data_IF_807166545330
#
_entry.id   IF_807166545330
#
_cell.length_a   1.000
_cell.length_b   1.000
_cell.length_c   1.000
_cell.angle_alpha   90.00
_cell.angle_beta   90.00
_cell.angle_gamma   90.00
#
_symmetry.space_group_name_H-M   'P 1'
#
loop_
_entity.id
_entity.type
_entity.pdbx_description
1 polymer ?
#
# COMPACT_ATOMS: atom_id res chain seq x y z
N UNK A 1 -25.24 21.97 -6.37
CA UNK A 1 -24.43 20.93 -5.56
C UNK A 1 -22.82 20.98 -6.47
N UNK A 2 -22.62 20.98 -7.85
CA UNK A 2 -20.92 20.89 -8.28
C UNK A 2 -20.75 21.98 -7.97
N UNK A 3 -21.13 23.14 -8.12
CA UNK A 3 -19.95 24.71 -7.60
C UNK A 3 -19.93 25.01 -6.79
N UNK A 4 -20.92 24.34 -5.43
CA UNK A 4 -20.50 25.13 -4.24
C UNK A 4 -19.68 24.18 -3.29
N UNK A 5 -18.63 25.21 -2.78
CA UNK A 5 -17.31 24.20 -2.33
C UNK A 5 -18.14 23.59 -0.83
N UNK A 6 -18.48 24.52 -0.27
CA UNK A 6 -19.37 23.89 1.03
C UNK A 6 -20.31 22.67 1.04
N UNK A 7 -20.71 22.78 -0.35
CA UNK A 7 -22.19 21.68 -0.34
C UNK A 7 -21.43 20.44 -0.50
N UNK A 8 -20.33 20.61 -1.64
CA UNK A 8 -19.41 19.45 -2.35
C UNK A 8 -18.45 19.06 -1.13
N UNK A 9 -18.00 19.93 -0.18
CA UNK A 9 -17.39 19.16 1.18
C UNK A 9 -18.66 18.75 2.21
N UNK A 10 -19.73 18.73 2.49
CA UNK A 10 -20.64 18.88 3.48
C UNK A 10 -20.90 16.98 3.03
N UNK A 11 -21.35 16.55 1.25
CA UNK A 11 -21.56 15.71 1.13
C UNK A 11 -20.78 14.78 0.87
N UNK A 12 -19.29 15.01 0.66
CA UNK A 12 -18.11 14.36 0.60
C UNK A 12 -17.89 13.94 1.91
N UNK A 13 -18.03 14.38 2.75
CA UNK A 13 -17.67 14.05 4.35
C UNK A 13 -19.16 13.00 5.20
N UNK A 14 -20.26 12.76 4.14
CA UNK A 14 -21.47 11.92 4.25
C UNK A 14 -21.65 11.08 3.73
N UNK A 15 -20.21 10.72 2.95
CA UNK A 15 -19.78 9.57 1.82
C UNK A 15 -20.01 7.68 2.22
N UNK A 16 -19.55 8.26 3.86
CA UNK A 16 -19.71 6.69 4.57
C UNK A 16 -20.80 6.69 4.87
N UNK A 17 -21.75 7.21 5.17
CA UNK A 17 -23.36 7.49 5.20
C UNK A 17 -24.26 6.96 4.35
N UNK A 18 -23.76 7.84 3.25
CA UNK A 18 -24.66 7.43 1.48
C UNK A 18 -24.62 6.16 1.06
N UNK A 19 -22.70 5.53 1.13
CA UNK A 19 -22.74 4.35 0.42
C UNK A 19 -23.29 3.34 1.64
N UNK A 20 -22.58 3.19 2.45
CA UNK A 20 -22.87 2.18 3.69
C UNK A 20 -24.10 1.90 4.02
N UNK A 21 -24.87 2.92 4.23
CA UNK A 21 -26.53 2.46 4.06
C UNK A 21 -27.49 2.42 3.33
N UNK A 22 -26.56 2.88 2.05
CA UNK A 22 -27.27 2.29 0.82
C UNK A 22 -27.87 0.95 0.36
N UNK A 23 -29.26 0.78 -0.10
CA UNK A 23 -29.72 -0.45 -0.34
C UNK A 23 -28.91 -1.63 -1.11
N UNK A 24 -28.94 -0.66 -2.33
CA UNK A 24 -28.18 -1.03 -3.19
C UNK A 24 -27.44 -0.45 -3.99
N UNK A 25 -26.48 -0.22 -4.68
CA UNK A 25 -25.82 0.51 -5.25
C UNK A 25 -25.79 0.13 -7.07
N UNK A 26 -25.88 0.62 -8.24
CA UNK A 26 -25.72 0.25 -9.60
C UNK A 26 -24.81 0.82 -10.22
N UNK A 27 -23.75 -0.08 -10.71
CA UNK A 27 -22.75 0.74 -11.28
C UNK A 27 -22.73 0.08 -12.97
N UNK A 28 -22.25 1.46 -13.38
CA UNK A 28 -22.30 1.34 -15.07
C UNK A 28 -20.68 0.70 -15.35
N UNK A 29 -19.99 -0.52 -14.67
CA UNK A 29 -18.64 -0.92 -14.75
C UNK A 29 -18.26 -0.26 -16.02
N UNK A 30 -18.68 -0.89 -17.10
CA UNK A 30 -18.35 -0.59 -17.88
C UNK A 30 -18.76 0.47 -19.27
N UNK A 31 -19.04 1.28 -19.07
CA UNK A 31 -20.26 2.09 -19.54
C UNK A 31 -18.94 3.38 -19.22
N UNK A 32 -19.10 3.87 -20.94
CA UNK A 32 -18.68 5.18 -20.89
C UNK A 32 -19.44 6.26 -20.95
N UNK A 33 -18.85 7.59 -20.89
CA UNK A 33 -19.97 8.90 -20.99
C UNK A 33 -21.26 8.82 -21.77
N UNK A 34 -21.44 7.93 -22.60
CA UNK A 34 -22.54 8.26 -23.66
C UNK A 34 -22.99 6.75 -23.58
N UNK A 35 -22.72 5.71 -22.86
CA UNK A 35 -22.72 4.27 -23.45
C UNK A 35 -24.24 3.61 -22.07
N UNK A 36 -23.85 4.44 -21.00
CA UNK A 36 -25.14 3.99 -19.96
C UNK A 36 -25.25 2.93 -19.29
N UNK A 37 -25.98 1.93 -19.36
CA UNK A 37 -25.97 0.82 -18.43
C UNK A 37 -26.42 -0.84 -19.58
N UNK A 38 -26.73 -0.51 -20.81
CA UNK A 38 -27.14 -1.42 -21.74
C UNK A 38 -25.76 -1.47 -22.99
N UNK A 39 -26.17 -2.96 -22.73
CA UNK A 39 -24.71 -3.22 -23.98
C UNK A 39 -25.44 -4.33 -24.48
N UNK A 40 -24.84 -4.58 -26.02
CA UNK A 40 -25.35 -5.81 -27.12
C UNK A 40 -24.24 -6.62 -26.31
N UNK A 41 -24.77 -7.93 -25.89
CA UNK A 41 -24.27 -9.01 -25.60
C UNK A 41 -24.14 -10.15 -26.39
N UNK A 42 -23.09 -11.25 -26.95
CA UNK A 42 -22.81 -12.04 -27.44
C UNK A 42 -23.63 -13.69 -26.30
N UNK A 43 -24.37 -13.94 -26.19
CA UNK A 43 -25.00 -15.42 -25.60
C UNK A 43 -24.31 -16.64 -25.49
N UNK A 44 -23.69 -16.75 -26.38
CA UNK A 44 -22.82 -18.05 -27.04
C UNK A 44 -21.80 -17.92 -26.14
N UNK A 45 -20.84 -16.88 -25.60
CA UNK A 45 -20.18 -16.75 -25.26
C UNK A 45 -19.70 -16.57 -23.55
N UNK A 46 -21.06 -16.42 -23.29
CA UNK A 46 -21.59 -16.60 -22.21
C UNK A 46 -21.48 -17.47 -21.09
N UNK A 47 -22.87 -18.64 -21.28
CA UNK A 47 -23.26 -20.21 -21.07
C UNK A 47 -22.05 -20.71 -20.85
N UNK A 48 -21.41 -21.76 -19.72
CA UNK A 48 -20.60 -22.30 -19.42
C UNK A 48 -20.92 -23.87 -20.73
N UNK A 49 -20.09 -24.21 -20.79
CA UNK A 49 -19.70 -25.63 -21.83
C UNK A 49 -19.87 -26.64 -20.79
N UNK A 50 -20.34 -27.76 -20.70
CA UNK A 50 -20.82 -28.71 -19.42
C UNK A 50 -20.79 -30.16 -20.48
N UNK A 51 -19.68 -30.86 -20.42
CA UNK A 51 -19.69 -32.41 -20.21
C UNK A 51 -19.49 -33.07 -19.14
N UNK A 52 -19.84 -34.21 -19.47
CA UNK A 52 -19.47 -35.57 -18.49
C UNK A 52 -18.42 -36.11 -19.25
N UNK A 53 -17.69 -36.77 -18.49
CA UNK A 53 -16.06 -37.87 -18.94
C UNK A 53 -16.51 -38.78 -17.75
N UNK A 54 -16.30 -40.37 -18.29
CA UNK A 54 -16.30 -41.64 -17.70
C UNK A 54 -14.91 -41.57 -17.73
N UNK A 55 -13.99 -42.04 -16.89
CA UNK A 55 -12.73 -42.67 -16.64
C UNK A 55 -12.96 -44.19 -17.17
N UNK A 56 -12.11 -44.74 -18.06
CA UNK A 56 -12.65 -45.51 -18.49
C UNK A 56 -11.80 -47.03 -17.34
N UNK A 57 -11.05 -46.52 -16.62
CA UNK A 57 -10.29 -47.32 -15.54
C UNK A 57 -10.99 -47.55 -14.25
N UNK A 58 -11.86 -46.35 -13.63
CA UNK A 58 -12.32 -46.32 -12.50
C UNK A 58 -14.04 -46.59 -12.58
N UNK A 59 -14.63 -46.06 -13.83
CA UNK A 59 -16.16 -46.13 -14.14
C UNK A 59 -16.37 -44.87 -13.34
N UNK A 60 -15.41 -43.85 -13.27
CA UNK A 60 -16.20 -42.74 -11.95
C UNK A 60 -16.33 -41.71 -13.53
N UNK A 61 -17.57 -41.48 -13.47
CA UNK A 61 -17.90 -39.56 -14.21
C UNK A 61 -17.45 -38.30 -13.63
N UNK A 62 -16.56 -37.19 -14.46
CA UNK A 62 -15.93 -36.78 -14.04
C UNK A 62 -17.30 -35.17 -14.62
N UNK A 63 -17.88 -34.48 -14.20
CA UNK A 63 -18.44 -33.37 -14.67
C UNK A 63 -17.55 -32.27 -14.70
N UNK A 64 -17.46 -31.90 -16.34
CA UNK A 64 -16.57 -30.85 -16.37
C UNK A 64 -17.72 -29.60 -16.86
N UNK A 65 -16.91 -28.49 -16.19
CA UNK A 65 -17.54 -27.74 -16.71
C UNK A 65 -16.50 -26.18 -16.91
N UNK A 66 -16.43 -25.81 -18.78
CA UNK A 66 -15.64 -24.90 -19.05
C UNK A 66 -16.19 -23.38 -19.11
N UNK A 67 -15.77 -22.58 -18.16
CA UNK A 67 -16.21 -21.03 -17.67
C UNK A 67 -16.18 -20.27 -19.03
N UNK A 68 -16.63 -19.36 -19.32
CA UNK A 68 -16.38 -18.09 -19.76
C UNK A 68 -15.22 -17.42 -19.95
N UNK A 69 -14.07 -17.06 -20.24
CA UNK A 69 -13.28 -16.69 -19.85
C UNK A 69 -12.96 -15.11 -18.76
N UNK A 70 -14.10 -14.73 -18.37
CA UNK A 70 -14.61 -13.27 -17.38
C UNK A 70 -16.04 -13.84 -16.88
N UNK A 71 -15.72 -15.17 -16.09
CA UNK A 71 -16.63 -15.43 -14.86
C UNK A 71 -16.81 -14.47 -13.53
N UNK A 72 -15.70 -13.73 -13.61
CA UNK A 72 -15.59 -13.00 -12.08
C UNK A 72 -15.58 -11.83 -12.71
N UNK A 73 -15.82 -10.44 -11.68
CA UNK A 73 -15.28 -9.07 -12.10
C UNK A 73 -14.14 -8.99 -10.91
N UNK A 74 -13.03 -8.58 -11.89
CA UNK A 74 -11.83 -8.34 -10.64
C UNK A 74 -11.52 -6.52 -10.30
N UNK A 75 -11.33 -6.57 -9.41
CA UNK A 75 -11.30 -4.98 -8.88
C UNK A 75 -10.98 -4.12 -9.74
N UNK A 76 -9.56 -4.41 -10.86
CA UNK A 76 -8.84 -3.65 -11.35
C UNK A 76 -9.60 -4.14 -13.33
N UNK A 77 -10.49 -4.40 -13.64
CA UNK A 77 -10.94 -5.21 -15.24
C UNK A 77 -11.65 -4.14 -15.54
N UNK A 78 -11.88 -3.08 -15.09
CA UNK A 78 -12.66 -2.04 -15.93
C UNK A 78 -12.84 -0.53 -15.32
N UNK A 79 -12.53 0.73 -16.58
CA UNK A 79 -12.46 1.57 -16.36
C UNK A 79 -12.77 2.46 -15.07
N UNK A 80 -14.40 2.08 -14.66
CA UNK A 80 -15.24 2.87 -13.64
C UNK A 80 -14.35 2.52 -12.49
N UNK A 81 -13.75 1.22 -12.26
CA UNK A 81 -13.03 0.80 -11.05
C UNK A 81 -11.54 1.10 -10.64
N UNK A 82 -11.33 2.03 -12.01
CA UNK A 82 -9.42 2.26 -11.95
C UNK A 82 -9.49 3.83 -11.59
N UNK A 83 -11.22 4.41 -10.80
CA UNK A 83 -11.16 5.77 -10.74
C UNK A 83 -10.84 5.38 -9.02
N UNK A 84 -9.90 6.49 -8.66
CA UNK A 84 -9.93 6.28 -7.04
C UNK A 84 -10.83 6.61 -6.24
N UNK A 85 -11.60 8.10 -6.43
CA UNK A 85 -13.23 8.36 -5.87
C UNK A 85 -14.14 7.00 -5.77
N UNK A 86 -13.77 6.25 -7.02
CA UNK A 86 -15.47 4.91 -7.26
C UNK A 86 -14.63 4.15 -6.20
N UNK A 87 -13.35 3.63 -5.46
CA UNK A 87 -12.94 2.85 -4.78
C UNK A 87 -13.70 2.98 -3.32
N UNK A 88 -13.99 4.06 -2.59
CA UNK A 88 -14.85 4.37 -1.84
C UNK A 88 -16.28 3.52 -1.96
N UNK A 89 -16.80 4.23 -3.16
CA UNK A 89 -18.32 3.53 -3.25
C UNK A 89 -18.66 3.13 -3.61
N UNK A 90 -17.34 2.10 -4.03
CA UNK A 90 -17.50 0.31 -4.47
C UNK A 90 -17.47 -0.36 -2.99
N UNK A 91 -16.15 0.16 -2.56
CA UNK A 91 -15.89 -0.30 -0.83
C UNK A 91 -16.95 -0.03 -0.07
N UNK A 92 -17.90 0.98 0.45
CA UNK A 92 -18.50 1.09 1.52
C UNK A 92 -19.94 0.62 0.96
N UNK A 93 -20.67 0.43 -0.46
CA UNK A 93 -21.78 -0.09 -0.30
C UNK A 93 -21.85 -1.67 -0.02
N UNK A 94 -22.91 -2.12 0.77
CA UNK A 94 -23.07 -3.32 0.94
C UNK A 94 -23.53 -4.54 0.14
N UNK A 95 -24.12 -3.76 -1.00
CA UNK A 95 -24.66 -5.03 -2.33
C UNK A 95 -24.23 -3.62 -3.40
N UNK A 96 -23.59 -4.35 -4.59
CA UNK A 96 -23.44 -3.49 -5.99
C UNK A 96 -24.11 -4.98 -6.91
N UNK A 97 -24.77 -4.32 -7.96
CA UNK A 97 -24.48 -4.92 -9.39
C UNK A 97 -23.93 -4.12 -10.25
N UNK A 98 -23.58 -4.93 -10.77
CA UNK A 98 -22.38 -4.11 -11.85
C UNK A 98 -23.06 -4.45 -13.58
N UNK A 99 -23.40 -3.24 -13.89
CA UNK A 99 -23.22 -3.64 -15.85
C UNK A 99 -22.34 -3.80 -16.53
N UNK A 100 -21.90 -4.72 -16.88
CA UNK A 100 -20.14 -4.73 -18.15
C UNK A 100 -21.50 -5.23 -19.36
N UNK A 101 -20.12 -5.23 -20.00
CA UNK A 101 -20.05 -5.42 -21.80
C UNK A 101 -20.51 -7.01 -21.81
N UNK A 102 -19.89 -7.93 -20.95
CA UNK A 102 -20.49 -9.18 -21.08
C UNK A 102 -21.58 -9.91 -20.48
N UNK A 103 -21.60 -9.60 -19.04
CA UNK A 103 -22.61 -9.94 -18.16
C UNK A 103 -22.94 -8.89 -17.14
N UNK A 104 -23.81 -9.43 -16.12
CA UNK A 104 -23.91 -8.54 -15.06
C UNK A 104 -22.92 -9.42 -13.58
N UNK A 105 -22.77 -8.24 -13.19
CA UNK A 105 -21.94 -9.38 -11.84
C UNK A 105 -22.70 -8.55 -10.83
N UNK A 106 -22.82 -9.57 -9.60
CA UNK A 106 -23.06 -8.80 -8.44
C UNK A 106 -22.17 -9.50 -6.94
N UNK A 107 -21.71 -8.05 -6.35
CA UNK A 107 -21.46 -8.13 -4.97
C UNK A 107 -21.82 -7.86 -3.58
N UNK A 108 -21.62 -8.25 -2.57
CA UNK A 108 -22.01 -7.70 -1.46
C UNK A 108 -20.82 -8.41 -0.67
N UNK A 109 -20.61 -8.17 0.57
CA UNK A 109 -19.73 -8.64 2.26
C UNK A 109 -19.65 -10.08 1.93
N UNK A 110 -20.25 -10.93 1.60
CA UNK A 110 -20.13 -12.75 1.70
C UNK A 110 -20.03 -12.96 0.48
N UNK A 111 -20.48 -12.39 -1.04
CA UNK A 111 -20.48 -13.17 -1.95
C UNK A 111 -19.75 -12.14 -2.91
N UNK A 112 -19.62 -12.59 -3.99
CA UNK A 112 -18.99 -12.17 -5.79
C UNK A 112 -19.76 -13.40 -6.15
N UNK A 113 -20.70 -13.29 -7.40
CA UNK A 113 -21.20 -13.69 -8.08
C UNK A 113 -21.44 -12.54 -9.95
N UNK A 114 -22.09 -13.80 -10.54
CA UNK A 114 -22.15 -13.47 -12.22
C UNK A 114 -23.17 -13.87 -12.44
N UNK A 115 -23.43 -13.79 -13.86
CA UNK A 115 -24.66 -14.49 -14.60
C UNK A 115 -24.96 -15.96 -14.48
N UNK A 116 -23.19 -16.15 -14.83
CA UNK A 116 -22.81 -17.94 -15.38
C UNK A 116 -22.71 -18.48 -13.59
N UNK A 117 -22.49 -17.97 -12.71
CA UNK A 117 -21.88 -18.46 -11.34
C UNK A 117 -23.43 -17.42 -10.38
N UNK A 118 -24.74 -17.95 -10.34
CA UNK A 118 -25.71 -16.97 -9.32
C UNK A 118 -25.16 -17.60 -8.39
N UNK A 119 -24.74 -18.43 -7.64
CA UNK A 119 -24.51 -18.78 -5.99
C UNK A 119 -23.28 -18.79 -5.87
N UNK A 120 -22.21 -17.69 -6.20
CA UNK A 120 -21.60 -17.34 -6.29
C UNK A 120 -19.70 -18.21 -6.80
N UNK A 121 -18.84 -17.58 -6.36
CA UNK A 121 -17.66 -18.09 -6.61
C UNK A 121 -17.21 -19.10 -5.68
N UNK A 122 -16.65 -20.86 -5.91
CA UNK A 122 -16.49 -21.67 -5.33
C UNK A 122 -14.91 -20.49 -3.93
N UNK A 123 -15.15 -21.58 -2.91
CA UNK A 123 -14.92 -21.13 -1.44
C UNK A 123 -13.39 -20.41 -1.59
N UNK A 124 -13.05 -21.62 -2.22
CA UNK A 124 -11.24 -21.48 -2.26
C UNK A 124 -10.64 -20.73 -3.51
N UNK A 125 -11.81 -19.76 -3.98
CA UNK A 125 -11.84 -18.82 -5.00
C UNK A 125 -11.80 -17.23 -4.09
N UNK A 126 -13.21 -17.47 -3.41
CA UNK A 126 -13.64 -16.40 -3.30
C UNK A 126 -13.05 -15.99 -1.99
N UNK A 127 -11.69 -16.43 -0.81
CA UNK A 127 -10.95 -16.17 0.10
C UNK A 127 -10.13 -14.80 -0.36
N UNK A 128 -9.71 -14.66 -1.25
CA UNK A 128 -8.64 -13.81 -1.85
C UNK A 128 -9.73 -12.39 -2.55
N UNK A 129 -11.15 -12.75 -2.69
CA UNK A 129 -11.83 -11.67 -3.42
C UNK A 129 -13.00 -10.85 -2.52
N UNK A 130 -12.76 -11.51 -1.53
CA UNK A 130 -14.20 -11.02 -0.89
C UNK A 130 -14.21 -9.32 -0.54
N UNK A 131 -14.89 -8.64 -0.95
CA UNK A 131 -15.17 -7.18 -0.33
C UNK A 131 -15.23 -6.68 0.76
N UNK A 132 -15.20 -7.42 1.64
CA UNK A 132 -15.44 -7.36 3.08
C UNK A 132 -14.08 -6.63 3.82
N UNK A 133 -14.83 -5.08 3.63
CA UNK A 133 -14.07 -4.75 5.24
C UNK A 133 -15.03 -5.62 6.71
N UNK A 134 -13.84 -6.02 7.02
CA UNK A 134 -14.33 -7.29 7.97
C UNK A 134 -15.12 -6.82 9.15
N UNK A 135 -15.48 -5.96 9.15
CA UNK A 135 -16.57 -5.16 10.08
C UNK A 135 -18.00 -6.29 10.34
N UNK A 136 -17.52 -7.27 10.40
CA UNK A 136 -18.85 -8.10 11.16
C UNK A 136 -18.40 -7.51 12.94
N UNK A 137 -19.14 -7.18 13.32
CA UNK A 137 -18.93 -6.26 14.74
C UNK A 137 -18.30 -7.72 15.74
N UNK A 138 -18.49 -8.69 15.59
CA UNK A 138 -18.63 -10.45 16.45
C UNK A 138 -17.09 -11.17 16.08
N UNK A 139 -16.07 -10.98 15.24
CA UNK A 139 -15.39 -11.80 15.23
C UNK A 139 -13.60 -11.24 14.83
N UNK A 140 -13.54 -10.26 14.72
CA UNK A 140 -12.43 -9.71 13.93
C UNK A 140 -10.98 -9.02 15.32
N UNK A 141 -10.11 -9.87 15.20
CA UNK A 141 -9.01 -9.22 15.92
C UNK A 141 -8.59 -7.75 15.42
N UNK A 142 -8.32 -7.06 15.87
CA UNK A 142 -7.74 -5.22 15.50
C UNK A 142 -6.93 -5.70 14.70
N UNK A 143 -5.74 -6.18 15.25
CA UNK A 143 -4.44 -6.85 14.07
C UNK A 143 -4.74 -6.79 12.53
N UNK A 144 -6.51 -8.17 12.47
CA UNK A 144 -6.72 -8.67 10.98
C UNK A 144 -7.10 -7.30 10.30
N UNK A 145 -8.34 -6.69 11.37
CA UNK A 145 -8.78 -5.40 10.54
C UNK A 145 -7.91 -4.76 10.50
N UNK A 146 -6.79 -4.12 10.69
CA UNK A 146 -5.48 -3.48 10.25
C UNK A 146 -4.72 -4.18 9.15
N UNK A 147 -4.89 -5.26 8.96
CA UNK A 147 -4.15 -5.71 7.95
C UNK A 147 -5.04 -5.59 6.76
N UNK A 148 -5.97 -5.68 6.92
CA UNK A 148 -6.84 -5.58 5.67
C UNK A 148 -7.07 -4.35 5.68
N UNK A 149 -6.88 -3.02 6.09
CA UNK A 149 -7.01 -1.51 5.59
C UNK A 149 -5.42 -1.85 4.93
N UNK A 150 -4.55 -2.30 5.19
CA UNK A 150 -3.35 -2.17 4.13
C UNK A 150 -3.32 -2.82 2.95
N UNK A 151 -4.00 -4.02 2.87
CA UNK A 151 -4.20 -4.79 2.04
C UNK A 151 -5.49 -3.99 0.72
N UNK A 152 -6.42 -2.85 1.67
CA UNK A 152 -7.42 -2.23 0.85
C UNK A 152 -6.48 -0.78 0.26
N UNK A 153 -5.31 -0.30 0.92
CA UNK A 153 -4.34 0.95 0.59
C UNK A 153 -3.82 0.04 -0.97
N UNK A 154 -3.27 -1.31 -1.03
CA UNK A 154 -2.48 -1.29 -2.11
C UNK A 154 -3.72 -1.70 -3.03
N UNK A 155 -4.60 -1.78 -2.81
CA UNK A 155 -5.70 -2.12 -3.97
C UNK A 155 -5.85 -0.90 -4.22
N UNK A 156 -6.25 0.13 -3.54
CA UNK A 156 -6.58 1.87 -3.93
C UNK A 156 -4.88 2.35 -4.68
N UNK A 157 -4.02 1.64 -4.32
CA UNK A 157 -2.95 2.71 -4.63
C UNK A 157 -2.60 2.46 -6.49
N UNK A 158 -3.66 1.15 -6.67
CA UNK A 158 -3.67 1.16 -8.06
C UNK A 158 -4.51 1.33 -9.10
N UNK A 159 -5.46 2.51 -8.36
CA UNK A 159 -6.34 3.34 -9.23
C UNK A 159 -5.89 4.55 -9.55
N UNK A 160 -6.66 5.15 -10.69
CA UNK A 160 -6.19 6.41 -11.03
C UNK A 160 -6.98 7.44 -10.34
N UNK A 161 -6.19 8.93 -9.68
CA UNK A 161 -7.08 9.46 -9.51
C UNK A 161 -6.65 11.00 -10.24
N UNK A 162 -7.52 11.81 -10.15
CA UNK A 162 -7.72 12.74 -11.32
C UNK A 162 -6.90 14.43 -10.72
N UNK A 163 -7.23 14.34 -9.15
CA UNK A 163 -6.84 15.59 -8.70
C UNK A 163 -5.89 15.07 -8.25
N UNK A 164 -4.38 14.57 -7.84
CA UNK A 164 -3.24 14.00 -6.76
C UNK A 164 -3.83 14.77 -5.16
N UNK A 165 -4.24 15.67 -5.15
CA UNK A 165 -4.67 16.29 -3.79
C UNK A 165 -5.04 15.27 -3.24
N UNK A 166 -6.79 14.91 -3.58
CA UNK A 166 -7.74 14.05 -3.29
C UNK A 166 -7.25 12.65 -2.93
N UNK A 167 -5.97 12.64 -3.52
CA UNK A 167 -5.55 11.00 -2.62
C UNK A 167 -6.11 10.51 -1.61
N UNK A 168 -5.85 11.17 -0.55
CA UNK A 168 -6.27 10.26 0.89
C UNK A 168 -7.75 10.87 0.86
N UNK A 169 -8.36 11.78 0.96
CA UNK A 169 -9.54 12.57 0.78
C UNK A 169 -10.53 11.59 0.07
N UNK A 170 -10.55 10.86 -1.10
CA UNK A 170 -10.58 10.02 -1.51
C UNK A 170 -11.10 8.29 -1.37
N UNK A 171 -10.66 8.52 -0.35
CA UNK A 171 -10.32 6.94 0.61
C UNK A 171 -10.68 7.04 2.08
N UNK A 172 -11.45 8.20 2.52
CA UNK A 172 -11.35 9.39 3.93
C UNK A 172 -12.76 8.53 4.86
N UNK A 173 -13.56 8.01 3.95
CA UNK A 173 -14.41 7.23 4.51
C UNK A 173 -14.33 5.93 4.55
N UNK A 174 -13.65 5.37 4.11
CA UNK A 174 -12.93 4.17 4.12
C UNK A 174 -12.12 3.76 5.76
N UNK A 175 -11.30 5.17 5.79
CA UNK A 175 -10.89 4.84 7.02
C UNK A 175 -11.49 5.19 8.16
N UNK A 176 -11.87 6.16 8.19
CA UNK A 176 -13.52 6.26 8.77
C UNK A 176 -14.38 5.06 9.64
N UNK A 177 -14.39 4.39 8.60
CA UNK A 177 -15.47 3.12 9.13
C UNK A 177 -14.47 1.91 9.43
N UNK A 178 -13.07 1.76 9.29
CA UNK A 178 -11.74 1.47 9.52
C UNK A 178 -11.80 1.77 11.52
N UNK A 179 -11.31 3.21 10.90
CA UNK A 179 -11.14 3.50 12.38
C UNK A 179 -12.17 3.87 13.74
N UNK A 180 -13.66 2.82 13.36
CA UNK A 180 -14.51 2.91 13.94
C UNK A 180 -14.59 1.16 14.43
N UNK A 181 -14.32 0.67 13.36
CA UNK A 181 -14.06 -1.15 13.71
C UNK A 181 -12.89 -1.25 14.96
N UNK A 182 -11.92 -0.46 14.47
CA UNK A 182 -10.85 -0.81 15.40
C UNK A 182 -10.56 -0.42 16.60
N UNK A 183 -11.96 0.10 17.04
CA UNK A 183 -11.94 1.44 17.92
C UNK A 183 -11.34 2.51 18.32
N UNK A 184 -10.77 2.72 17.62
CA UNK A 184 -9.63 4.55 17.33
C UNK A 184 -9.76 5.81 17.68
N UNK A 185 -9.62 6.26 18.23
CA UNK A 185 -9.64 7.77 18.48
C UNK A 185 -9.42 8.36 16.54
N UNK A 186 -10.24 9.33 15.93
CA UNK A 186 -10.19 9.54 14.41
C UNK A 186 -8.59 10.41 14.38
N UNK A 187 -8.13 11.12 15.69
CA UNK A 187 -6.79 11.76 15.60
C UNK A 187 -5.89 10.85 15.65
N UNK A 188 -6.12 9.75 15.97
CA UNK A 188 -4.95 8.81 15.58
C UNK A 188 -4.52 8.66 13.95
N UNK A 189 -5.66 9.35 12.86
CA UNK A 189 -5.55 9.03 11.64
C UNK A 189 -4.59 10.20 11.33
N UNK A 190 -3.06 9.75 10.81
CA UNK A 190 -2.17 10.93 10.17
C UNK A 190 -1.62 10.25 8.85
N UNK A 191 -2.61 10.89 7.69
CA UNK A 191 -2.09 10.73 6.68
C UNK A 191 -2.16 9.18 5.89
N UNK A 192 -2.90 9.16 6.01
CA UNK A 192 -2.94 6.94 5.66
C UNK A 192 -2.70 6.71 6.37
N UNK A 193 -1.89 6.82 7.55
CA UNK A 193 -1.53 5.76 8.62
C UNK A 193 -2.48 5.43 9.69
N UNK A 194 -2.30 4.81 10.67
CA UNK A 194 -2.27 5.34 12.40
C UNK A 194 -1.20 5.42 13.26
N UNK A 195 -1.57 6.19 13.86
CA UNK A 195 -0.53 6.89 14.97
C UNK A 195 0.22 5.63 15.75
N UNK A 196 -0.33 4.30 16.04
CA UNK A 196 0.04 3.08 17.09
C UNK A 196 0.85 2.30 16.17
N UNK A 197 0.67 2.85 14.86
CA UNK A 197 1.66 1.50 14.19
C UNK A 197 2.50 2.54 12.99
N UNK A 198 2.88 3.34 12.72
CA UNK A 198 3.08 4.34 11.85
C UNK A 198 4.77 4.07 11.92
N UNK A 199 5.37 3.44 12.62
CA UNK A 199 6.96 3.06 12.34
C UNK A 199 7.27 1.64 11.41
N UNK A 200 5.84 0.94 11.09
CA UNK A 200 5.68 -0.49 10.68
C UNK A 200 4.71 0.33 9.22
N UNK A 201 4.13 1.13 9.41
CA UNK A 201 3.30 1.38 8.23
C UNK A 201 3.97 2.48 7.37
N UNK A 202 5.70 2.70 7.97
CA UNK A 202 6.40 3.48 6.45
C UNK A 202 7.31 2.74 5.85
N UNK A 203 7.22 1.36 5.99
CA UNK A 203 8.22 -0.09 5.40
C UNK A 203 7.48 0.29 4.36
N UNK A 204 6.37 0.53 3.72
CA UNK A 204 5.58 0.62 2.31
C UNK A 204 6.87 0.42 1.15
N UNK A 205 6.56 -0.56 -0.15
CA UNK A 205 7.65 0.05 -1.05
C UNK A 205 6.99 0.07 -2.17
N UNK A 206 7.67 0.46 -3.53
CA UNK A 206 7.04 0.55 -4.61
C UNK A 206 7.08 -0.93 -5.61
N UNK A 207 6.43 -1.44 -6.11
CA UNK A 207 6.44 -2.57 -7.13
C UNK A 207 6.45 -2.15 -8.49
N UNK A 208 7.27 -2.53 -8.93
CA UNK A 208 7.75 -2.64 -10.56
C UNK A 208 6.52 -2.57 -11.06
N UNK A 209 5.06 -2.27 -11.65
CA UNK A 209 4.39 -2.97 -11.92
C UNK A 209 4.80 -4.05 -13.71
N UNK A 210 4.25 -4.70 -13.67
CA UNK A 210 3.80 -5.92 -14.77
C UNK A 210 2.79 -5.12 -15.49
N UNK A 211 2.67 -4.57 -16.41
CA UNK A 211 1.56 -4.06 -17.00
C UNK A 211 0.98 -2.66 -17.05
N UNK A 212 -0.02 -2.69 -18.11
CA UNK A 212 -0.93 -1.07 -18.39
C UNK A 212 -1.96 -0.94 -17.07
N UNK A 213 -1.86 -1.39 -16.01
CA UNK A 213 -2.46 -0.89 -14.78
C UNK A 213 -2.05 -0.33 -13.83
N UNK A 214 -2.29 0.74 -13.13
CA UNK A 214 -1.81 1.77 -11.95
C UNK A 214 -2.21 2.94 -12.30
N UNK A 215 -1.80 4.41 -11.64
CA UNK A 215 -2.11 5.34 -11.79
C UNK A 215 -0.93 5.67 -13.43
N UNK A 216 -1.81 6.73 -13.87
CA UNK A 216 -1.23 7.15 -15.30
C UNK A 216 0.66 7.80 -15.62
N UNK A 217 1.22 6.80 -16.74
CA UNK A 217 2.72 7.24 -16.88
C UNK A 217 2.64 8.37 -16.25
N UNK A 218 2.10 9.34 -16.93
CA UNK A 218 2.25 10.62 -16.71
C UNK A 218 2.12 11.15 -15.47
N UNK A 219 1.57 10.57 -14.31
CA UNK A 219 1.27 10.93 -13.32
C UNK A 219 2.69 10.13 -12.06
N UNK A 220 2.97 8.93 -13.08
CA UNK A 220 4.01 8.05 -11.79
C UNK A 220 5.19 9.55 -12.27
N UNK A 221 5.70 9.86 -11.13
CA UNK A 221 7.22 11.00 -10.65
C UNK A 221 6.53 12.17 -9.87
N UNK A 222 5.36 12.42 -9.32
CA UNK A 222 5.00 13.35 -9.04
C UNK A 222 4.51 13.26 -7.59
N UNK A 223 5.22 14.52 -6.88
CA UNK A 223 5.04 14.07 -5.45
C UNK A 223 3.63 14.49 -5.08
N UNK A 224 3.33 14.40 -3.88
CA UNK A 224 2.02 14.90 -3.76
C UNK A 224 1.89 15.75 -2.00
N UNK A 225 1.42 16.82 -2.20
CA UNK A 225 2.00 17.96 -1.47
C UNK A 225 1.19 17.65 -0.46
N UNK A 226 -0.32 16.66 -0.60
CA UNK A 226 -0.77 16.54 0.59
C UNK A 226 -0.67 15.54 1.62
N UNK A 227 0.40 14.96 1.53
CA UNK A 227 0.92 13.98 2.35
C UNK A 227 2.34 14.03 2.85
N UNK A 228 3.04 13.71 3.77
CA UNK A 228 4.12 13.78 4.58
C UNK A 228 5.07 13.02 3.23
N UNK A 229 6.40 12.70 3.35
CA UNK A 229 7.35 11.86 2.35
C UNK A 229 7.14 10.22 3.03
N UNK A 230 7.24 10.12 4.05
CA UNK A 230 6.89 9.20 4.93
C UNK A 230 5.84 8.00 4.43
N UNK A 231 4.11 8.84 4.08
CA UNK A 231 3.49 8.30 3.86
C UNK A 231 3.47 8.14 2.62
N UNK A 232 2.37 6.45 2.22
CA UNK A 232 2.29 6.28 0.82
C UNK A 232 1.44 7.13 -0.22
N UNK A 233 0.72 7.87 0.74
CA UNK A 233 -0.40 8.85 -0.07
C UNK A 233 0.73 9.84 -1.55
N UNK A 234 2.16 10.07 -0.32
CA UNK A 234 3.29 10.99 -1.21
C UNK A 234 3.84 10.51 -2.17
N UNK A 235 3.26 9.68 -3.19
CA UNK A 235 3.78 9.14 -4.53
C UNK A 235 3.02 8.27 -5.23
N UNK A 236 2.29 8.72 -6.26
CA UNK A 236 1.57 8.52 -7.24
C UNK A 236 2.04 7.20 -8.09
N UNK A 237 1.89 6.10 -7.22
CA UNK A 237 2.40 4.78 -7.60
C UNK A 237 1.27 3.88 -6.92
N UNK A 238 1.62 2.13 -7.24
CA UNK A 238 1.33 1.11 -6.59
C UNK A 238 2.29 1.26 -5.60
N UNK A 239 1.70 1.16 -4.20
CA UNK A 239 2.33 0.46 -3.31
C UNK A 239 2.11 -0.94 -2.67
N UNK A 240 3.23 -1.31 -1.75
CA UNK A 240 2.97 -3.07 -1.02
C UNK A 240 3.28 -2.28 -0.08
N UNK A 241 2.76 -3.13 1.12
CA UNK A 241 2.73 -2.89 2.24
C UNK A 241 3.41 -4.37 3.26
N UNK A 242 3.93 -4.15 4.05
CA UNK A 242 4.55 -4.84 4.94
C UNK A 242 3.80 -6.01 5.57
N UNK A 243 3.59 -6.42 6.42
CA UNK A 243 2.67 -7.50 6.91
C UNK A 243 3.49 -7.51 8.40
N UNK A 244 2.60 -7.08 9.50
CA UNK A 244 3.06 -6.81 10.63
C UNK A 244 3.08 -7.94 11.65
N UNK A 245 2.48 -8.87 11.78
CA UNK A 245 2.34 -9.89 12.39
C UNK A 245 3.70 -10.71 12.95
N UNK A 246 4.75 -10.34 12.59
CA UNK A 246 6.11 -10.77 13.00
C UNK A 246 7.05 -9.80 13.15
N UNK A 247 6.92 -8.64 13.09
CA UNK A 247 7.90 -7.50 13.34
C UNK A 247 8.46 -6.99 14.27
N UNK A 248 9.74 -7.01 15.17
CA UNK A 248 10.28 -6.61 16.29
C UNK A 248 10.32 -5.01 15.64
N UNK A 249 9.64 -4.02 16.55
CA UNK A 249 10.29 -2.44 15.73
C UNK A 249 11.30 -2.12 16.52
N UNK A 250 12.05 -1.22 16.10
CA UNK A 250 13.32 -0.84 17.01
C UNK A 250 13.49 0.82 17.06
N UNK A 251 12.47 1.39 16.38
CA UNK A 251 12.48 2.76 16.34
C UNK A 251 11.14 2.95 16.92
N UNK A 252 10.72 4.09 17.55
CA UNK A 252 10.09 4.76 18.37
C UNK A 252 9.48 6.10 17.91
N UNK A 253 7.94 6.39 18.27
CA UNK A 253 7.98 7.94 17.99
C UNK A 253 7.97 8.45 19.02
N UNK A 254 8.76 9.60 18.93
CA UNK A 254 8.65 10.77 20.12
C UNK A 254 7.67 11.66 20.20
N UNK A 255 6.96 11.98 19.26
CA UNK A 255 6.50 12.97 18.64
C UNK A 255 5.76 14.01 17.17
N UNK A 256 4.98 14.05 16.87
CA UNK A 256 4.21 14.14 15.69
C UNK A 256 3.62 16.08 15.75
N UNK A 257 3.83 16.43 15.07
CA UNK A 257 3.14 18.10 14.70
C UNK A 257 2.24 18.12 13.21
N UNK A 258 0.69 17.97 13.15
CA UNK A 258 -0.14 18.12 11.97
C UNK A 258 -0.58 19.31 11.74
N UNK A 259 -0.38 19.51 10.74
CA UNK A 259 -1.09 20.62 10.36
C UNK A 259 -2.36 19.84 9.07
N UNK A 260 -3.62 20.33 9.51
CA UNK A 260 -4.66 19.16 8.08
C UNK A 260 -5.38 20.46 7.68
N UNK A 261 -5.08 19.66 6.33
CA UNK A 261 -5.58 20.80 4.80
C UNK A 261 -7.03 20.72 5.38
N UNK A 262 -8.40 19.99 5.94
CA UNK A 262 -9.65 20.62 6.56
C UNK A 262 -10.06 19.77 7.81
N UNK A 263 -11.54 20.07 8.07
CA UNK A 263 -12.18 19.47 9.39
C UNK A 263 -12.47 17.73 9.08
N UNK A 264 -12.24 17.35 8.07
CA UNK A 264 -12.06 15.79 7.63
C UNK A 264 -10.89 15.46 8.41
N UNK A 265 -10.63 14.94 9.49
CA UNK A 265 -9.90 13.82 10.26
C UNK A 265 -9.01 12.92 9.26
N UNK A 266 -9.62 12.53 8.37
CA UNK A 266 -9.43 11.53 7.57
C UNK A 266 -8.80 12.22 5.73
N UNK A 267 -8.80 13.37 5.78
CA UNK A 267 -7.98 14.05 4.79
C UNK A 267 -6.59 14.05 4.63
N UNK A 268 -5.95 14.83 3.95
CA UNK A 268 -4.90 14.93 3.95
C UNK A 268 -4.30 16.62 4.42
N UNK A 269 -3.01 16.76 4.66
CA UNK A 269 -2.42 17.42 5.32
C UNK A 269 -1.54 18.39 4.87
N UNK A 270 -1.34 19.41 5.51
CA UNK A 270 -0.67 20.68 5.22
C UNK A 270 0.91 20.84 5.04
N UNK A 271 1.15 20.32 6.53
CA UNK A 271 2.09 19.68 6.93
C UNK A 271 2.14 18.63 8.22
N UNK A 272 2.96 18.41 7.94
CA UNK A 272 3.41 16.72 9.03
C UNK A 272 4.88 16.74 9.56
N UNK A 273 5.05 16.59 10.87
CA UNK A 273 6.57 16.25 11.14
C UNK A 273 6.27 15.68 11.70
N UNK A 274 7.58 14.45 11.86
CA UNK A 274 7.27 13.04 12.58
C UNK A 274 8.83 12.93 13.50
N UNK A 275 8.88 13.02 14.76
CA UNK A 275 9.86 12.67 15.44
C UNK A 275 10.00 11.77 15.87
N UNK A 276 10.96 10.81 15.20
CA UNK A 276 11.89 9.34 15.41
C UNK A 276 13.05 9.76 16.42
N UNK A 277 13.01 8.37 16.90
CA UNK A 277 14.46 7.88 17.51
C UNK A 277 14.68 6.51 16.83
N UNK A 278 15.78 6.24 16.52
CA UNK A 278 16.05 4.72 15.44
C UNK A 278 17.57 4.85 15.34
N UNK A 279 17.98 3.63 15.11
CA UNK A 279 19.67 3.26 14.50
C UNK A 279 19.68 4.31 13.20
N UNK A 280 20.63 4.96 12.91
CA UNK A 280 20.68 5.72 12.16
C UNK A 280 22.06 5.46 11.08
N UNK A 281 22.53 4.55 10.27
CA UNK A 281 23.60 4.89 9.50
C UNK A 281 23.53 5.75 7.93
N UNK A 282 24.29 6.23 7.51
CA UNK A 282 25.02 6.72 6.37
C UNK A 282 25.02 5.68 5.42
N UNK A 283 24.49 6.19 4.42
CA UNK A 283 24.81 5.41 2.87
C UNK A 283 25.26 6.21 1.95
N UNK A 284 26.42 6.18 1.02
CA UNK A 284 27.08 6.61 0.17
C UNK A 284 27.26 5.69 -1.35
N UNK A 285 27.04 6.33 -2.14
CA UNK A 285 27.49 6.07 -4.00
C UNK A 285 28.25 6.63 -4.20
N UNK A 286 29.45 5.13 -4.91
CA UNK A 286 30.16 5.75 -5.49
C UNK A 286 30.78 4.83 -6.96
N UNK A 287 31.63 5.57 -7.93
CA UNK A 287 31.91 4.91 -8.40
C UNK A 287 33.48 3.80 -8.27
N UNK A 288 33.59 2.94 -8.75
CA UNK A 288 34.74 1.99 -9.13
C UNK A 288 35.11 1.42 -10.29
N UNK A 289 35.86 1.71 -10.41
CA UNK A 289 36.17 0.90 -11.74
C UNK A 289 35.43 0.99 -12.88
N UNK A 290 34.29 2.00 -12.92
CA UNK A 290 33.55 2.29 -13.80
C UNK A 290 31.65 1.27 -13.48
N UNK A 291 31.63 1.08 -12.53
CA UNK A 291 30.71 0.00 -11.49
C UNK A 291 30.53 0.83 -10.18
N UNK A 292 29.30 0.90 -10.32
CA UNK A 292 28.43 1.86 -9.39
C UNK A 292 28.06 0.65 -8.09
N UNK A 293 29.22 1.59 -6.64
CA UNK A 293 29.27 0.72 -5.54
C UNK A 293 28.38 1.95 -4.28
N UNK A 294 27.83 0.86 -3.30
CA UNK A 294 27.52 1.74 -2.28
C UNK A 294 27.96 0.91 -1.20
N UNK A 295 28.40 2.21 -0.02
CA UNK A 295 29.16 2.43 1.20
C UNK A 295 28.18 2.52 2.33
N UNK A 296 27.83 1.96 3.28
CA UNK A 296 27.37 1.89 4.61
C UNK A 296 28.00 1.84 5.88
N UNK A 297 27.79 3.05 6.45
CA UNK A 297 29.06 3.07 7.37
C UNK A 297 30.57 3.04 6.75
N UNK A 298 31.07 2.60 7.85
CA UNK A 298 32.55 2.16 7.41
C UNK A 298 33.44 1.00 7.01
N UNK A 299 32.75 -0.07 7.29
CA UNK A 299 32.94 -1.48 6.84
C UNK A 299 32.36 -2.18 6.15
N UNK A 300 31.20 -1.46 5.47
CA UNK A 300 30.13 -2.48 4.55
C UNK A 300 30.17 -1.61 3.00
N UNK A 301 31.00 -2.19 2.03
CA UNK A 301 30.58 -2.23 0.70
C UNK A 301 30.24 -2.54 -0.29
N UNK A 302 29.13 -2.36 -1.13
CA UNK A 302 28.55 -3.14 -2.03
C UNK A 302 28.37 -3.00 -3.65
N UNK A 303 28.42 -3.87 -4.24
CA UNK A 303 28.02 -3.23 -6.05
C UNK A 303 27.32 -3.34 -5.95
N UNK A 304 26.82 -2.32 -6.95
CA UNK A 304 24.68 -2.46 -7.19
C UNK A 304 24.73 -3.10 -8.55
N UNK A 305 23.98 -3.61 -8.42
CA UNK A 305 23.09 -4.82 -9.62
C UNK A 305 21.79 -4.81 -9.43
N UNK A 306 21.24 -4.81 -10.68
CA UNK A 306 20.11 -4.73 -10.93
C UNK A 306 18.90 -5.63 -11.34
N UNK A 307 19.69 -6.91 -11.16
CA UNK A 307 19.24 -8.48 -11.21
C UNK A 307 18.58 -8.96 -9.68
N UNK A 308 18.10 -9.90 -9.55
CA UNK A 308 17.85 -10.42 -8.53
C UNK A 308 18.63 -11.66 -8.36
N UNK A 309 20.15 -11.43 -7.79
CA UNK A 309 20.60 -12.47 -7.79
C UNK A 309 20.87 -12.39 -6.49
N UNK A 310 20.30 -13.41 -5.56
CA UNK A 310 19.98 -14.02 -3.93
C UNK A 310 21.35 -14.12 -3.50
N UNK A 311 22.37 -13.49 -3.05
CA UNK A 311 23.57 -13.65 -2.31
C UNK A 311 23.23 -13.88 -1.05
N UNK A 312 23.29 -14.91 -0.27
CA UNK A 312 22.53 -15.47 0.80
C UNK A 312 23.77 -14.36 2.14
N UNK A 313 22.82 -13.68 2.54
CA UNK A 313 23.83 -12.69 3.57
C UNK A 313 24.46 -11.66 3.37
N UNK A 314 24.63 -11.42 2.30
CA UNK A 314 25.43 -10.29 1.67
C UNK A 314 25.19 -9.52 0.50
N UNK A 315 23.87 -8.96 0.42
CA UNK A 315 23.18 -8.00 -0.22
C UNK A 315 22.19 -6.94 0.87
N UNK A 316 22.38 -5.97 0.04
CA UNK A 316 20.80 -4.69 0.51
C UNK A 316 20.29 -4.76 -0.72
N UNK A 317 18.61 -4.63 -0.45
CA UNK A 317 18.16 -4.69 -1.32
C UNK A 317 17.41 -3.15 -1.37
N UNK A 318 16.83 -1.88 -2.21
CA UNK A 318 16.85 -0.45 -2.23
C UNK A 318 16.11 -0.34 -3.18
N UNK A 319 14.11 -0.29 -2.57
CA UNK A 319 12.94 0.08 -3.35
C UNK A 319 13.29 1.90 -3.59
N UNK A 320 13.52 2.77 -4.08
CA UNK A 320 13.37 3.65 -4.32
C UNK A 320 12.49 4.38 -4.77
N UNK A 321 11.85 5.45 -4.32
CA UNK A 321 10.45 6.12 -4.56
C UNK A 321 10.77 7.03 -5.71
N UNK A 322 9.74 6.74 -7.03
CA UNK A 322 9.89 7.07 -8.27
C UNK A 322 9.61 8.32 -7.92
N UNK A 323 8.92 9.06 -7.49
CA UNK A 323 9.08 10.23 -6.98
C UNK A 323 10.29 11.83 -6.93
N UNK A 324 11.00 10.84 -7.00
CA UNK A 324 11.95 11.19 -5.40
C UNK A 324 13.27 11.18 -6.44
N UNK A 325 13.46 10.46 -7.69
CA UNK A 325 14.81 10.27 -8.76
C UNK A 325 15.90 11.31 -8.62
N UNK A 326 17.10 10.66 -8.18
CA UNK A 326 18.01 10.96 -7.30
C UNK A 326 19.66 11.93 -7.77
N UNK A 327 19.79 12.61 -7.87
CA UNK A 327 20.58 13.18 -7.98
C UNK A 327 21.58 14.15 -6.95
N UNK A 328 21.38 12.59 -5.77
CA UNK A 328 22.59 12.41 -4.81
C UNK A 328 23.28 11.04 -4.33
N UNK A 329 24.31 11.73 -4.17
CA UNK A 329 25.52 10.66 -3.75
C UNK A 329 25.15 9.92 -2.47
N UNK A 330 24.70 11.01 -1.30
CA UNK A 330 24.13 10.38 0.01
C UNK A 330 23.14 10.38 0.49
N UNK A 331 22.78 9.82 1.13
CA UNK A 331 21.70 8.81 1.92
C UNK A 331 21.62 8.28 3.40
N UNK A 332 20.43 8.37 4.11
CA UNK A 332 21.08 7.64 4.95
C UNK A 332 19.72 6.30 5.69
N UNK A 333 20.22 5.48 6.13
CA UNK A 333 19.10 4.29 6.12
C UNK A 333 18.51 4.01 7.59
N UNK A 334 17.51 4.41 8.32
CA UNK A 334 16.91 4.36 9.51
C UNK A 334 16.27 2.98 9.52
N UNK A 335 16.89 2.58 10.77
CA UNK A 335 16.46 0.98 10.97
C UNK A 335 15.07 1.10 11.25
N UNK A 336 13.81 0.50 11.20
CA UNK A 336 12.65 0.43 11.83
C UNK A 336 12.58 -1.03 12.38
N UNK A 337 12.42 -1.83 11.52
CA UNK A 337 12.00 -3.27 12.23
C UNK A 337 12.68 -4.39 11.75
N UNK A 338 12.56 -5.48 12.31
CA UNK A 338 13.26 -6.69 11.86
C UNK A 338 12.37 -8.18 12.31
N UNK A 339 12.73 -9.32 11.43
CA UNK A 339 11.76 -10.34 11.77
C UNK A 339 12.30 -11.58 11.30
N UNK A 340 12.16 -12.61 12.36
CA UNK A 340 12.43 -14.09 12.18
C UNK A 340 12.27 -14.81 11.53
N UNK A 341 13.18 -14.97 9.98
CA UNK A 341 12.72 -16.33 8.80
C UNK A 341 13.11 -17.59 9.84
N UNK A 342 13.47 -18.77 9.06
CA UNK A 342 13.81 -19.87 8.82
C UNK A 342 15.31 -20.05 8.48
N UNK A 343 15.47 -18.86 7.65
CA UNK A 343 16.52 -18.92 7.06
C UNK A 343 17.48 -17.47 7.46
N UNK A 344 17.63 -16.89 8.94
CA UNK A 344 17.75 -15.96 9.43
C UNK A 344 17.14 -14.93 9.88
N UNK A 345 17.68 -13.71 10.03
CA UNK A 345 17.02 -12.58 10.35
C UNK A 345 16.85 -11.54 9.26
N UNK A 346 15.95 -11.07 9.17
CA UNK A 346 15.49 -9.91 7.96
C UNK A 346 15.23 -8.64 8.99
N UNK A 347 16.49 -7.79 8.13
CA UNK A 347 16.50 -6.40 8.78
C UNK A 347 15.66 -5.61 7.78
N UNK A 348 14.70 -4.13 8.20
CA UNK A 348 14.06 -3.72 7.38
C UNK A 348 13.62 -2.25 8.17
N UNK A 349 13.88 -1.10 7.03
CA UNK A 349 13.73 0.25 7.12
C UNK A 349 13.22 1.40 6.13
N UNK A 350 13.71 2.67 6.24
CA UNK A 350 13.59 3.40 5.30
C UNK A 350 14.42 4.23 5.23
N UNK A 351 14.80 4.78 3.73
CA UNK A 351 16.07 5.49 2.95
C UNK A 351 15.42 6.96 3.01
N UNK A 352 16.50 7.48 3.68
CA UNK A 352 16.54 9.29 3.99
C UNK A 352 16.96 10.05 3.00
N UNK A 353 16.28 11.07 2.77
CA UNK A 353 17.79 12.37 2.02
C UNK A 353 17.64 13.14 3.25
N UNK A 354 18.38 13.93 3.65
CA UNK A 354 18.30 15.35 4.21
C UNK A 354 17.66 16.39 3.50
N UNK A 355 16.90 16.67 4.55
CA UNK A 355 16.19 18.20 4.30
C UNK A 355 16.94 19.42 4.24
N UNK A 356 16.63 20.41 3.99
CA UNK A 356 17.47 21.98 4.90
C UNK A 356 17.63 22.31 5.99
N UNK A 357 16.92 21.43 7.13
CA UNK A 357 16.83 21.82 8.26
C UNK A 357 17.83 20.66 9.07
N UNK A 358 18.60 20.99 9.85
CA UNK A 358 19.07 19.91 10.95
C UNK A 358 18.52 18.88 11.25
N UNK A 359 19.08 17.45 11.27
CA UNK A 359 18.17 16.51 11.78
C UNK A 359 16.85 15.90 10.85
N UNK A 360 16.54 17.32 9.95
CA UNK A 360 15.47 16.57 8.91
C UNK A 360 15.27 16.18 8.20
N UNK A 361 14.86 15.13 7.50
CA UNK A 361 14.63 14.32 6.59
C UNK A 361 13.53 13.82 5.91
N UNK A 362 13.60 13.82 4.56
CA UNK A 362 12.76 13.65 3.63
C UNK A 362 12.97 11.63 3.47
N UNK A 363 11.81 10.81 3.45
CA UNK A 363 11.63 9.48 2.93
C UNK A 363 12.07 9.44 1.25
N UNK A 364 13.17 9.04 0.96
CA UNK A 364 13.10 8.67 -0.64
C UNK A 364 13.12 7.18 -1.16
N UNK A 365 12.47 6.44 -0.33
CA UNK A 365 12.58 4.91 -0.46
C UNK A 365 12.32 3.87 0.68
N UNK A 366 12.51 2.36 0.75
CA UNK A 366 12.82 1.62 2.06
C UNK A 366 13.56 0.07 1.48
N UNK A 367 14.57 0.16 2.46
CA UNK A 367 15.19 -1.11 2.04
C UNK A 367 14.78 -2.81 2.79
N UNK A 368 15.75 -3.99 2.76
CA UNK A 368 15.67 -4.86 3.34
C UNK A 368 16.76 -5.60 3.01
N UNK A 369 17.20 -6.41 4.46
CA UNK A 369 18.59 -7.17 4.21
C UNK A 369 18.08 -8.28 4.38
N UNK A 370 18.27 -9.16 3.63
CA UNK A 370 17.52 -11.06 3.61
C UNK A 370 18.59 -11.40 4.35
N UNK A 371 18.43 -12.42 4.97
CA UNK A 371 19.14 -14.02 6.00
C UNK A 371 20.54 -13.37 6.50
N UNK A 372 20.26 -12.45 7.34
CA UNK A 372 21.02 -11.97 8.51
C UNK A 372 21.67 -13.74 9.07
N UNK A 373 22.77 -13.97 8.38
CA UNK A 373 23.00 -15.42 9.52
C UNK A 373 23.81 -15.37 11.00
N UNK A 374 23.92 -16.14 11.51
CA UNK A 374 24.19 -15.98 13.27
C UNK A 374 25.65 -16.21 13.09
N UNK A 375 26.72 -16.84 11.89
CA UNK A 375 27.81 -16.97 11.90
C UNK A 375 28.95 -15.75 11.53
N UNK A 376 28.62 -14.66 11.26
CA UNK A 376 29.23 -13.41 10.87
C UNK A 376 28.21 -12.50 11.61
N UNK A 377 29.44 -11.47 11.89
CA UNK A 377 28.86 -10.17 12.53
C UNK A 377 28.58 -9.60 10.81
N UNK A 378 27.64 -9.39 9.96
CA UNK A 378 27.51 -8.77 8.82
C UNK A 378 28.00 -7.37 9.10
N UNK A 379 28.69 -6.55 8.30
CA UNK A 379 28.92 -5.59 8.49
C UNK A 379 28.09 -4.26 8.45
N UNK A 380 26.85 -4.56 8.04
CA UNK A 380 25.81 -3.68 8.10
C UNK A 380 24.92 -3.84 9.34
N UNK A 381 25.18 -4.71 10.38
CA UNK A 381 24.48 -4.98 12.09
C UNK A 381 25.75 -4.17 12.49
N UNK A 382 27.16 -4.08 12.21
CA UNK A 382 28.02 -3.16 12.89
C UNK A 382 27.79 -1.65 12.22
N UNK A 383 27.28 -1.34 11.11
CA UNK A 383 26.99 -0.03 10.33
C UNK A 383 26.09 0.45 10.69
N UNK A 384 25.21 -0.09 11.62
CA UNK A 384 24.04 0.21 12.64
C UNK A 384 24.46 0.31 14.65
N UNK A 385 25.22 -0.62 14.76
CA UNK A 385 25.87 -0.31 16.17
C UNK A 385 26.88 0.79 16.25
N UNK A 386 27.64 0.85 15.62
CA UNK A 386 28.83 1.33 15.87
C UNK A 386 28.64 2.76 14.79
N UNK A 387 27.63 3.83 14.19
CA UNK A 387 26.92 4.78 13.48
C UNK A 387 27.67 5.71 14.12
N UNK A 388 28.14 5.70 15.79
CA UNK A 388 28.28 7.17 16.33
C UNK A 388 29.52 7.90 15.85
N UNK A 389 30.60 7.35 15.24
CA UNK A 389 31.51 7.95 14.72
C UNK A 389 31.17 8.55 13.09
N UNK A 390 29.95 8.30 12.39
CA UNK A 390 30.17 8.73 11.22
C UNK A 390 28.96 9.68 10.87
N UNK A 391 28.05 9.88 11.68
CA UNK A 391 26.79 10.96 11.06
C UNK A 391 27.81 12.39 11.97
N UNK A 392 27.47 13.73 11.43
CA UNK A 392 27.88 14.81 11.42
C UNK A 392 27.20 15.62 12.47
N UNK A 393 27.18 16.39 13.35
CA UNK A 393 26.32 16.96 14.33
C UNK A 393 25.66 17.55 13.46
N UNK A 394 24.86 17.88 12.69
CA UNK A 394 23.70 18.17 11.70
C UNK A 394 23.07 17.17 11.04
N UNK A 395 23.17 15.98 11.66
CA UNK A 395 22.29 15.10 10.79
C UNK A 395 21.48 13.73 11.90
N UNK A 396 21.22 15.07 13.15
CA UNK A 396 20.60 14.40 14.20
C UNK A 396 20.15 15.78 15.30
N UNK A 397 19.23 15.47 15.39
CA UNK A 397 18.82 16.13 17.11
C UNK A 397 19.28 16.42 18.08
N UNK A 398 19.67 14.76 18.36
CA UNK A 398 19.60 14.32 19.81
C UNK A 398 20.29 13.08 19.51
N UNK A 399 21.21 12.26 20.02
CA UNK A 399 22.55 11.16 19.83
C UNK A 399 22.49 10.61 21.29
N UNK A 400 21.98 9.50 21.27
CA UNK A 400 22.40 8.75 22.25
C UNK A 400 23.29 7.46 22.49
N UNK A 401 24.27 7.21 23.66
CA UNK A 401 25.06 5.84 24.01
C UNK A 401 24.90 4.62 22.98
N UNK A 402 23.87 4.20 22.52
CA UNK A 402 23.45 3.32 22.02
C UNK A 402 23.41 3.19 20.53
N UNK A 403 23.89 4.35 19.91
CA UNK A 403 23.61 4.55 18.40
C UNK A 403 22.36 4.79 17.72
N UNK A 404 21.10 5.02 18.53
CA UNK A 404 20.27 5.29 18.65
C UNK A 404 20.06 7.20 17.92
N UNK A 405 19.53 7.79 17.38
CA UNK A 405 19.28 9.25 17.10
C UNK A 405 17.75 9.65 17.29
N UNK A 406 18.04 10.83 16.96
CA UNK A 406 16.40 11.72 17.07
C UNK A 406 16.37 12.51 15.88
N UNK A 407 15.53 11.81 14.87
CA UNK A 407 15.37 12.84 13.77
C UNK A 407 14.07 13.39 13.35
N UNK A 408 13.77 14.43 12.35
CA UNK A 408 12.47 14.93 11.95
C UNK A 408 12.47 13.87 10.70
N UNK A 409 11.30 13.25 10.41
CA UNK A 409 10.54 13.03 9.21
C UNK A 409 9.40 13.87 8.50
N UNK A 410 9.65 14.56 7.51
CA UNK A 410 9.02 15.78 6.37
C UNK A 410 7.85 15.12 5.69
#
# INVERSE_FOLDING_TARGET
MQDDDREKTAEIMQMDEIYFNSMLNISATEGQSSEGLVFSRKLLRMNPCRSTVQIPESQECLDLTAFPERWFLRPGEAPLNNRGWVFQERTLAPRIVHFAKDQVFWECHSLLASEVLPQGLPCAMALHSTKGIGLSPNSGNVLQIRSRWYELIEEYSRTSVTFPEDRLLAVSAVAKRFCYAMSLDPSTYVAGMWKDDLPLSMLWSQEPLPGTAGPEPASIGREVKCAPSWSWASVLATVVMVASECLVVSTEVLGLELTRKSPNLFDGTESCRLLLRGPLTKLCQHLRDGEAWVQIGQDAEFRVFHEFEFQQGSSIIIWWDTAREIDANEFFLLHIASEHSVDGRIERGVVLRKATDRGSFCRVGSFMVPFVSKCLPLDIERAFKNCSLLLGEDDFLERRLSGKCVIEVI
#
